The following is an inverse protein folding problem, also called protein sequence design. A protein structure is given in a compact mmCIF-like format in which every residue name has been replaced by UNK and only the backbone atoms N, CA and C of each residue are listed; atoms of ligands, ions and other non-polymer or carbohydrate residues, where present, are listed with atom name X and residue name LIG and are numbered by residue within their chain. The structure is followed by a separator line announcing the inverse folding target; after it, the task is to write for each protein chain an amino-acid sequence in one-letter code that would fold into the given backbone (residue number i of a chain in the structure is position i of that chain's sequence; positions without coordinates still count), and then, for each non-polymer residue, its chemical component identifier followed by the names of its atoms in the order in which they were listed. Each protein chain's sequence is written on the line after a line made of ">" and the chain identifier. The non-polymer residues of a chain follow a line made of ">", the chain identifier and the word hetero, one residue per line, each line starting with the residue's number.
data_IF_112462578603
#
_entry.id   IF_112462578603
#
_cell.length_a   1.000
_cell.length_b   1.000
_cell.length_c   1.000
_cell.angle_alpha   90.00
_cell.angle_beta   90.00
_cell.angle_gamma   90.00
#
_symmetry.space_group_name_H-M   'P 1'
#
loop_
_entity.id
_entity.type
_entity.pdbx_description
1 polymer ?
#
# COMPACT_ATOMS: atom_id res chain seq x y z
N UNK A 1 -6.31 3.42 0.50
CA UNK A 1 -5.22 3.61 -0.26
C UNK A 1 -4.19 1.96 -0.11
N UNK A 2 -3.41 1.74 -0.44
CA UNK A 2 -2.17 0.69 -0.25
C UNK A 2 -1.20 0.70 -1.23
N UNK A 3 0.24 0.13 -0.79
CA UNK A 3 1.16 0.78 -1.25
C UNK A 3 2.01 -0.21 -1.25
N UNK A 4 2.90 -0.95 -2.75
CA UNK A 4 3.63 -1.94 -2.56
C UNK A 4 5.03 -1.24 -2.93
N UNK A 5 6.08 -1.83 -2.24
CA UNK A 5 7.45 -1.46 -1.95
C UNK A 5 8.00 -2.21 -3.19
N UNK A 6 8.77 -1.27 -4.30
CA UNK A 6 9.19 -1.69 -5.59
C UNK A 6 11.01 -1.54 -5.47
N UNK A 7 11.15 -0.54 -4.44
CA UNK A 7 12.65 -0.52 -4.67
C UNK A 7 12.79 -0.67 -2.92
N UNK A 8 14.17 -0.09 -2.87
CA UNK A 8 15.25 0.26 -1.37
C UNK A 8 16.86 0.51 -1.79
N UNK A 9 17.14 1.53 -0.74
CA UNK A 9 18.63 1.89 -0.96
C UNK A 9 19.38 1.21 -0.28
N UNK A 10 18.75 0.35 0.56
CA UNK A 10 19.35 -0.56 2.00
C UNK A 10 19.47 0.04 3.20
N UNK A 11 18.92 0.81 3.57
CA UNK A 11 19.14 1.57 4.92
C UNK A 11 17.52 2.19 5.35
N UNK A 12 16.62 1.55 4.96
CA UNK A 12 15.22 2.04 5.31
C UNK A 12 14.94 0.60 6.18
N UNK A 13 14.09 0.91 7.20
CA UNK A 13 13.56 -0.10 7.92
C UNK A 13 12.24 -1.44 7.03
N UNK A 14 12.05 -0.90 5.84
CA UNK A 14 11.38 -1.69 4.58
C UNK A 14 12.44 -2.45 3.80
N UNK A 15 13.90 -2.26 3.82
CA UNK A 15 15.09 -2.89 3.04
C UNK A 15 14.45 -4.09 2.08
N UNK A 16 14.11 -5.43 3.18
CA UNK A 16 13.46 -6.49 3.09
C UNK A 16 12.21 -6.90 2.69
N UNK A 17 11.79 -5.77 2.09
CA UNK A 17 10.03 -5.72 1.91
C UNK A 17 10.29 -5.65 0.24
N UNK A 18 10.41 -5.30 -0.88
CA UNK A 18 10.11 -5.91 -2.49
C UNK A 18 9.02 -6.72 -2.13
N UNK A 19 8.17 -5.95 -2.57
CA UNK A 19 6.82 -6.60 -3.30
C UNK A 19 5.82 -6.91 -2.36
N UNK A 20 6.35 -6.13 -0.84
CA UNK A 20 4.89 -6.51 -0.24
C UNK A 20 4.37 -4.68 -0.10
N UNK A 21 3.06 -5.07 0.27
CA UNK A 21 1.80 -4.42 0.18
C UNK A 21 1.88 -3.72 1.81
N UNK A 22 1.79 -2.45 1.99
CA UNK A 22 1.25 -1.59 3.20
C UNK A 22 -0.04 -1.04 3.08
N UNK A 23 -0.69 -0.94 3.84
CA UNK A 23 -1.89 0.17 4.05
C UNK A 23 -1.27 2.03 4.85
N UNK A 24 -1.54 2.35 3.53
CA UNK A 24 -1.82 3.77 4.18
C UNK A 24 -2.63 4.59 5.02
N UNK A 25 -2.26 4.80 6.43
CA UNK A 25 -3.00 5.99 7.10
C UNK A 25 -2.75 7.38 6.48
N UNK A 26 -1.94 8.04 6.23
CA UNK A 26 -1.76 8.95 5.66
C UNK A 26 -0.74 9.49 4.87
N UNK A 27 -0.57 10.76 4.12
CA UNK A 27 0.71 11.55 3.30
C UNK A 27 1.25 11.94 4.54
N UNK A 28 2.28 12.10 4.22
CA UNK A 28 3.30 13.44 5.17
C UNK A 28 3.51 14.78 4.64
N UNK A 29 2.87 15.77 5.29
CA UNK A 29 2.20 17.10 4.99
C UNK A 29 3.68 18.18 5.41
N UNK A 30 4.09 17.72 6.23
CA UNK A 30 5.84 18.52 6.91
C UNK A 30 6.97 17.78 6.19
N UNK A 31 8.08 18.23 7.36
CA UNK A 31 9.28 17.87 6.70
C UNK A 31 9.60 16.23 6.67
N UNK A 32 8.95 15.45 6.24
CA UNK A 32 8.33 13.97 5.65
C UNK A 32 7.66 14.04 4.39
N UNK A 33 8.14 15.43 3.36
CA UNK A 33 7.84 15.36 2.47
C UNK A 33 8.18 14.35 0.63
N UNK A 34 7.28 13.58 0.39
CA UNK A 34 7.43 12.25 -0.52
C UNK A 34 7.42 11.02 0.75
N UNK A 35 6.96 11.03 1.89
CA UNK A 35 7.00 9.51 2.57
C UNK A 35 5.24 9.66 2.45
N UNK A 36 4.59 7.99 2.55
CA UNK A 36 3.87 7.69 3.28
C UNK A 36 4.17 7.33 4.81
N UNK A 37 2.70 7.32 5.36
CA UNK A 37 2.81 6.99 6.77
C UNK A 37 1.96 5.55 6.48
N UNK A 38 2.70 4.18 6.72
CA UNK A 38 1.77 3.17 6.88
C UNK A 38 1.60 2.56 8.16
N UNK A 39 0.44 2.15 8.22
CA UNK A 39 0.04 1.27 9.88
C UNK A 39 0.90 -0.48 9.58
N UNK A 40 1.34 -0.72 10.60
CA UNK A 40 2.28 -2.04 10.43
C UNK A 40 1.41 -2.66 11.41
N UNK A 41 0.93 -3.95 10.77
CA UNK A 41 0.05 -5.01 11.25
C UNK A 41 1.37 -5.80 12.50
N UNK A 42 0.94 -6.75 13.36
CA UNK A 42 1.38 -7.03 14.80
C UNK A 42 2.71 -7.70 13.92
N UNK A 43 2.81 -8.39 13.52
CA UNK A 43 3.94 -9.55 12.57
C UNK A 43 4.69 -8.45 12.12
N UNK A 44 4.69 -7.15 11.88
CA UNK A 44 5.59 -6.52 10.74
C UNK A 44 6.04 -5.11 11.71
N UNK A 45 5.62 -5.41 12.37
CA UNK A 45 6.37 -4.26 13.99
C UNK A 45 7.31 -4.73 14.16
N UNK A 46 8.29 -5.99 14.21
CA UNK A 46 9.48 -6.10 14.42
C UNK A 46 10.52 -5.62 13.14
N UNK A 47 10.24 -4.72 12.19
CA UNK A 47 10.53 -4.75 11.05
C UNK A 47 10.91 -2.97 11.84
N UNK A 48 10.85 -2.22 12.34
CA UNK A 48 10.14 -0.99 13.35
C UNK A 48 10.40 -0.94 14.67
N UNK A 49 11.26 -1.58 15.38
CA UNK A 49 11.27 -1.82 17.05
C UNK A 49 10.24 -1.66 17.55
N UNK A 50 9.01 -2.92 17.22
CA UNK A 50 7.99 -2.17 17.53
C UNK A 50 7.12 -1.36 17.03
N UNK A 51 7.17 -0.44 16.73
CA UNK A 51 6.36 0.84 15.99
C UNK A 51 5.57 0.40 15.79
N UNK A 52 4.78 0.88 15.79
CA UNK A 52 3.21 0.84 15.11
C UNK A 52 2.96 1.44 13.43
N UNK A 53 4.11 2.35 12.87
CA UNK A 53 3.78 3.30 11.93
C UNK A 53 5.08 3.18 11.53
N UNK A 54 5.07 3.11 10.41
CA UNK A 54 6.27 3.20 9.44
C UNK A 54 6.57 4.37 8.47
N UNK A 55 7.86 4.99 7.70
CA UNK A 55 7.76 5.59 6.67
C UNK A 55 7.92 5.45 5.93
N UNK A 56 7.39 5.26 4.63
CA UNK A 56 8.01 4.89 3.41
C UNK A 56 7.89 5.63 2.41
N UNK A 57 8.99 5.65 1.67
CA UNK A 57 9.54 6.94 0.50
C UNK A 57 8.82 6.43 -0.76
N UNK A 58 7.73 7.46 -1.03
CA UNK A 58 6.93 7.93 -2.69
C UNK A 58 8.11 7.17 -3.38
N UNK A 59 9.47 7.04 -3.67
CA UNK A 59 10.09 6.84 -4.78
C UNK A 59 10.27 5.19 -4.80
N UNK A 60 10.12 4.44 -3.31
CA UNK A 60 10.71 2.97 -3.07
C UNK A 60 8.80 2.54 -2.99
N UNK A 61 7.52 3.03 -3.77
CA UNK A 61 6.61 2.54 -3.56
C UNK A 61 5.92 2.43 -4.86
N UNK A 62 4.95 2.13 -5.49
CA UNK A 62 3.53 2.40 -6.27
C UNK A 62 2.39 2.27 -5.64
N UNK A 63 1.74 3.02 -5.62
CA UNK A 63 0.13 2.93 -5.52
C UNK A 63 -0.78 1.61 -5.71
N UNK A 64 -1.52 0.74 -5.11
CA UNK A 64 -1.81 0.24 -5.50
C UNK A 64 -3.13 0.51 -5.17
N UNK A 65 -4.22 0.54 -6.79
CA UNK A 65 -5.28 0.75 -7.00
C UNK A 65 -5.86 -0.38 -6.95
N UNK A 66 -7.15 -0.44 -5.71
CA UNK A 66 -8.38 -1.27 -5.96
C UNK A 66 -8.94 -1.92 -7.16
N UNK A 67 -8.89 -2.78 -7.31
CA UNK A 67 -10.02 -3.47 -8.74
C UNK A 67 -10.93 -3.10 -7.92
N UNK A 68 -11.97 -2.15 -8.73
CA UNK A 68 -13.67 -2.24 -8.00
C UNK A 68 -14.75 -3.39 -9.67
N UNK A 69 -15.21 -3.80 -9.24
CA UNK A 69 -16.05 -4.60 -9.98
C UNK A 69 -17.63 -3.85 -9.72
N UNK A 70 -17.93 -3.83 -11.40
CA UNK A 70 -19.46 -4.11 -11.57
C UNK A 70 -20.30 -4.99 -11.61
N UNK A 71 -21.38 -4.82 -10.50
CA UNK A 71 -22.38 -6.47 -10.92
C UNK A 71 -23.52 -6.16 -11.49
N UNK A 72 -23.54 -6.97 -12.85
CA UNK A 72 -24.47 -7.01 -13.78
C UNK A 72 -25.11 -8.15 -13.56
N UNK A 73 -26.70 -8.14 -12.78
CA UNK A 73 -27.79 -9.21 -12.94
C UNK A 73 -28.33 -9.14 -13.99
N UNK A 74 -28.27 -10.85 -14.64
CA UNK A 74 -28.97 -11.02 -15.78
C UNK A 74 -29.71 -12.35 -15.80
N UNK A 75 -31.29 -12.27 -16.83
CA UNK A 75 -32.31 -13.43 -15.99
C UNK A 75 -31.75 -14.69 -15.34
N UNK A 76 -30.56 -14.75 -16.77
CA UNK A 76 -29.98 -16.42 -16.46
C UNK A 76 -28.71 -16.66 -15.60
N UNK A 77 -27.83 -15.37 -15.75
CA UNK A 77 -26.44 -15.44 -14.98
C UNK A 77 -26.04 -14.14 -14.46
N UNK A 78 -24.96 -14.06 -13.29
CA UNK A 78 -24.90 -12.30 -12.89
C UNK A 78 -23.27 -13.27 -12.94
N UNK A 79 -22.85 -11.56 -13.24
CA UNK A 79 -21.25 -10.92 -13.60
C UNK A 79 -20.97 -9.78 -12.74
N UNK A 80 -19.53 -10.10 -12.79
CA UNK A 80 -18.70 -9.44 -11.70
C UNK A 80 -17.83 -8.54 -13.14
N UNK A 81 -17.68 -7.10 -13.77
CA UNK A 81 -17.01 -6.82 -14.54
C UNK A 81 -15.88 -6.03 -13.70
N UNK A 82 -14.62 -5.97 -14.19
CA UNK A 82 -13.45 -5.08 -13.73
C UNK A 82 -13.87 -3.60 -14.01
N UNK A 83 -14.29 -2.68 -13.02
CA UNK A 83 -14.07 -1.28 -13.42
C UNK A 83 -11.91 -1.01 -13.81
N UNK A 84 -12.21 -0.53 -15.03
CA UNK A 84 -10.66 0.09 -15.09
C UNK A 84 -10.45 1.60 -14.73
N UNK A 85 -9.95 1.41 -13.94
CA UNK A 85 -10.14 3.07 -13.51
C UNK A 85 -9.50 3.95 -14.71
N UNK A 86 -10.27 4.97 -14.53
CA UNK A 86 -10.34 6.30 -15.15
C UNK A 86 -8.44 6.89 -14.45
#
# INVERSE_FOLDING_TARGET
>A
MEIEIISSTGIEWYKDCIGKRFKVQSESRKGGRGKYVVRLEKEDRVLMNWHMYGWVDKKHCKEVKPIVYEFISGENYDYLVPIKGQ
#
